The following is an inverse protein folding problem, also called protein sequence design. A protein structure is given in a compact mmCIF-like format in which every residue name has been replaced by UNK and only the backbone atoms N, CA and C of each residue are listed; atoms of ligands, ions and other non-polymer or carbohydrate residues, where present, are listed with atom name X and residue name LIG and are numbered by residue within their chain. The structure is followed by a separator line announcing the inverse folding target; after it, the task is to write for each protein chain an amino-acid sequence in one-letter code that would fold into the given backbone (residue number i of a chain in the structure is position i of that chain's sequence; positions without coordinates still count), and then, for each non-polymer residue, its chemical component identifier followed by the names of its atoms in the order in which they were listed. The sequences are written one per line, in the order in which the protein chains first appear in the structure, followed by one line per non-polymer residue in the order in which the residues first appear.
data_IF_267748590612
#
_entry.id   IF_267748590612
#
_cell.length_a   1.000
_cell.length_b   1.000
_cell.length_c   1.000
_cell.angle_alpha   90.00
_cell.angle_beta   90.00
_cell.angle_gamma   90.00
#
_symmetry.space_group_name_H-M   'P 1'
#
loop_
_entity.id
_entity.type
_entity.pdbx_description
1 polymer ?
#
# COMPACT_ATOMS: atom_id res chain seq x y z
N UNK A 1 11.51 8.52 1.60
CA UNK A 1 11.43 8.01 2.74
C UNK A 1 10.61 8.01 3.51
N UNK A 2 9.10 8.11 3.85
CA UNK A 2 8.16 8.98 4.81
C UNK A 2 8.31 7.15 5.46
N UNK A 3 8.32 6.83 7.09
CA UNK A 3 7.70 6.25 7.46
C UNK A 3 6.52 6.84 8.46
N UNK A 4 5.56 6.47 8.14
CA UNK A 4 4.74 7.16 8.54
C UNK A 4 3.74 6.60 9.67
N UNK A 5 4.41 7.10 11.03
CA UNK A 5 3.06 7.89 12.29
C UNK A 5 2.21 9.12 11.77
N UNK A 6 0.79 9.04 12.24
CA UNK A 6 -0.07 9.31 11.65
C UNK A 6 -0.03 10.65 11.11
N UNK A 7 0.94 11.42 11.32
CA UNK A 7 1.09 13.08 10.74
C UNK A 7 1.81 13.44 9.69
N UNK A 8 2.71 12.51 9.25
CA UNK A 8 3.65 12.78 8.06
C UNK A 8 3.29 12.66 6.76
N UNK A 9 2.08 12.10 6.56
CA UNK A 9 1.65 11.83 4.65
C UNK A 9 0.79 12.90 4.45
N UNK A 10 0.22 14.01 5.04
CA UNK A 10 -0.58 14.69 4.77
C UNK A 10 1.01 16.31 4.32
N UNK A 11 1.62 16.20 5.16
CA UNK A 11 2.66 17.12 5.10
C UNK A 11 3.55 16.96 3.88
N UNK A 12 3.79 15.38 3.31
CA UNK A 12 5.01 15.13 2.28
C UNK A 12 3.73 15.59 1.44
N UNK A 13 2.85 15.15 1.61
CA UNK A 13 1.44 15.35 -0.35
C UNK A 13 1.50 16.94 -0.42
N UNK A 14 1.99 17.66 0.77
CA UNK A 14 1.60 19.31 0.74
C UNK A 14 2.91 19.82 -0.73
N UNK A 15 4.15 19.39 -0.60
CA UNK A 15 4.84 20.01 -0.89
C UNK A 15 5.44 18.61 -1.79
N UNK A 16 5.25 17.40 -1.94
CA UNK A 16 5.66 16.89 -3.10
C UNK A 16 4.46 15.91 -4.00
N UNK A 17 4.90 16.23 -5.49
CA UNK A 17 3.74 15.49 -6.68
C UNK A 17 4.14 14.02 -6.07
N UNK A 18 4.82 13.17 -5.48
CA UNK A 18 4.75 11.57 -5.30
C UNK A 18 5.16 11.70 -4.34
N UNK A 19 4.83 10.53 -3.60
CA UNK A 19 4.88 9.89 -2.20
C UNK A 19 4.71 8.63 -1.98
N UNK A 20 5.77 8.03 -1.49
CA UNK A 20 5.95 6.49 -1.84
C UNK A 20 5.68 6.19 0.08
N UNK A 21 4.88 5.27 0.40
CA UNK A 21 4.37 4.63 1.62
C UNK A 21 4.86 3.04 1.98
N UNK A 22 5.66 2.75 2.51
CA UNK A 22 6.22 1.65 2.87
C UNK A 22 5.12 1.50 4.20
N UNK A 23 4.25 -0.17 3.96
CA UNK A 23 4.10 -0.49 5.39
C UNK A 23 4.00 -2.09 4.65
N UNK A 24 4.20 -3.14 6.12
CA UNK A 24 4.54 -4.20 5.88
C UNK A 24 3.40 -5.15 5.53
N UNK A 25 2.20 -4.67 6.10
CA UNK A 25 0.94 -5.56 6.30
C UNK A 25 0.03 -4.69 5.05
N UNK A 26 -0.66 -5.07 4.07
CA UNK A 26 -1.79 -4.51 3.10
C UNK A 26 -2.79 -3.76 3.98
N UNK A 27 -2.91 -2.46 3.31
CA UNK A 27 -3.71 -1.48 3.97
C UNK A 27 -5.18 -1.61 3.81
N UNK A 28 -5.79 -2.61 2.43
CA UNK A 28 -6.80 -2.60 2.08
C UNK A 28 -7.13 -4.22 1.53
N UNK A 29 -8.53 -4.46 1.53
CA UNK A 29 -8.76 -6.46 1.32
C UNK A 29 -8.32 -6.56 -0.12
N UNK A 30 -8.51 -5.16 -0.84
CA UNK A 30 -8.04 -5.70 -2.40
C UNK A 30 -6.48 -5.41 -2.64
N UNK A 31 -5.64 -5.34 -1.78
CA UNK A 31 -4.19 -5.69 -1.53
C UNK A 31 -3.99 -6.88 -0.82
N UNK A 32 -4.77 -7.71 -0.49
CA UNK A 32 -4.27 -8.78 0.64
C UNK A 32 -4.59 -9.90 -0.64
N UNK A 33 -3.13 -9.92 -1.57
CA UNK A 33 -3.58 -11.14 -2.44
C UNK A 33 -3.14 -12.15 -1.83
N UNK A 34 -4.05 -13.78 -2.28
CA UNK A 34 -3.40 -14.88 -2.18
C UNK A 34 -3.90 -15.83 -3.23
N UNK A 35 -2.58 -16.53 -3.75
CA UNK A 35 -2.62 -17.24 -5.25
C UNK A 35 -3.74 -16.16 -5.66
N UNK A 36 -3.66 -15.51 -6.17
CA UNK A 36 -3.93 -14.47 -7.34
C UNK A 36 -5.89 -14.05 -6.95
N UNK A 37 -6.19 -14.43 -5.77
CA UNK A 37 -7.43 -14.53 -5.13
C UNK A 37 -6.98 -13.57 -4.27
N UNK A 38 -8.38 -12.53 -3.90
CA UNK A 38 -8.10 -11.90 -2.54
C UNK A 38 -8.49 -12.83 -1.27
N UNK A 39 -8.00 -12.57 -0.24
CA UNK A 39 -8.20 -12.67 1.14
C UNK A 39 -10.00 -12.75 1.38
N UNK A 40 -10.62 -13.69 2.06
CA UNK A 40 -11.93 -13.76 2.58
C UNK A 40 -11.90 -13.57 3.78
N UNK A 41 -13.26 -13.15 4.36
CA UNK A 41 -13.40 -12.31 5.25
C UNK A 41 -13.21 -12.79 6.44
N UNK A 42 -13.13 -14.12 7.26
CA UNK A 42 -12.12 -15.34 7.90
C UNK A 42 -10.63 -14.76 8.09
N UNK A 43 -9.63 -14.85 7.03
CA UNK A 43 -8.56 -14.40 6.97
C UNK A 43 -8.11 -12.92 7.44
N UNK A 44 -9.23 -11.94 6.44
CA UNK A 44 -8.60 -10.62 6.52
C UNK A 44 -8.19 -10.22 7.85
N UNK A 45 -9.08 -10.33 8.90
CA UNK A 45 -8.33 -9.44 10.02
C UNK A 45 -6.96 -9.58 10.21
N UNK A 46 -6.40 -11.21 9.64
CA UNK A 46 -4.91 -11.40 9.92
C UNK A 46 -3.98 -10.59 8.83
N UNK A 47 -4.57 -10.07 7.63
CA UNK A 47 -3.73 -9.71 6.34
C UNK A 47 -4.20 -8.24 5.84
N UNK A 48 -4.86 -7.37 6.94
CA UNK A 48 -4.97 -6.11 6.49
C UNK A 48 -5.04 -5.44 7.74
N UNK A 49 -4.53 -3.83 7.41
CA UNK A 49 -4.36 -3.23 8.33
C UNK A 49 -5.83 -1.71 7.79
N UNK A 50 -6.52 -2.19 8.76
CA UNK A 50 -7.81 -1.36 8.15
C UNK A 50 -7.63 0.20 8.36
N UNK A 51 -7.05 0.56 9.49
CA UNK A 51 -7.18 1.85 9.93
C UNK A 51 -5.79 2.63 9.15
N UNK A 52 -4.88 2.10 8.69
CA UNK A 52 -4.09 2.42 7.23
C UNK A 52 -5.08 2.65 6.21
N UNK A 53 -5.34 2.03 5.94
CA UNK A 53 -6.69 1.72 4.69
C UNK A 53 -7.42 3.21 4.82
N UNK A 54 -8.29 2.97 5.86
CA UNK A 54 -9.71 4.08 5.93
C UNK A 54 -8.51 5.34 6.20
N UNK A 55 -7.56 5.84 6.97
CA UNK A 55 -6.73 6.81 6.92
C UNK A 55 -6.35 7.44 5.33
N UNK A 56 -5.70 6.30 4.59
CA UNK A 56 -5.42 6.90 2.88
C UNK A 56 -6.59 7.23 2.33
N UNK A 57 -7.72 6.48 2.46
CA UNK A 57 -8.82 6.50 1.34
C UNK A 57 -9.61 7.84 2.23
N UNK A 58 -9.51 8.34 3.59
CA UNK A 58 -9.82 9.79 3.76
C UNK A 58 -8.85 10.93 3.46
N UNK A 59 -8.09 10.75 3.30
CA UNK A 59 -6.66 11.62 3.34
C UNK A 59 -6.62 12.39 1.43
N UNK A 60 -6.27 10.95 0.92
CA UNK A 60 -5.97 10.98 -0.95
C UNK A 60 -7.04 11.96 -1.42
N UNK A 61 -8.62 11.84 -1.30
CA UNK A 61 -9.14 13.12 -2.03
C UNK A 61 -8.93 14.44 -1.79
N UNK A 62 -8.30 14.97 -0.59
CA UNK A 62 -8.07 16.42 -0.16
C UNK A 62 -6.74 16.70 -1.43
N UNK A 63 -5.74 15.75 -2.25
CA UNK A 63 -4.67 16.01 -2.64
C UNK A 63 -5.34 15.54 -4.17
N UNK A 64 -6.33 15.94 -4.72
CA UNK A 64 -6.60 14.92 -6.29
C UNK A 64 -5.26 15.17 -7.13
N UNK A 65 -4.65 16.09 -7.50
CA UNK A 65 -3.02 16.21 -7.91
C UNK A 65 -1.45 15.66 -8.16
N UNK A 66 -1.42 15.08 -6.46
CA UNK A 66 -0.67 14.24 -5.60
C UNK A 66 -0.63 12.90 -6.14
N UNK A 67 0.20 12.10 -6.34
CA UNK A 67 0.15 10.50 -6.22
C UNK A 67 0.86 9.63 -5.06
N UNK A 68 0.20 8.82 -4.76
CA UNK A 68 0.43 8.11 -3.53
C UNK A 68 0.66 6.51 -4.06
N UNK A 69 1.83 6.77 -3.55
CA UNK A 69 2.28 4.56 -3.69
C UNK A 69 2.46 4.23 -2.82
N UNK A 70 1.78 3.10 -2.41
CA UNK A 70 1.93 2.40 -1.38
C UNK A 70 2.80 1.03 -1.84
N UNK A 71 3.78 0.43 -0.97
CA UNK A 71 4.48 -0.81 -0.80
C UNK A 71 4.50 -1.39 0.26
N UNK A 72 3.79 -2.53 0.17
CA UNK A 72 3.43 -3.63 0.98
C UNK A 72 3.83 -4.88 0.56
N UNK A 73 3.61 -6.28 1.77
CA UNK A 73 3.60 -7.51 1.87
C UNK A 73 3.00 -7.97 2.38
N UNK A 74 3.56 -9.17 3.30
CA UNK A 74 2.89 -10.20 4.46
C UNK A 74 2.30 -11.06 3.58
N UNK A 75 1.32 -11.02 2.36
CA UNK A 75 0.38 -12.08 2.40
C UNK A 75 1.04 -13.19 1.12
N UNK A 76 2.85 -12.67 0.67
CA UNK A 76 3.59 -13.44 0.12
C UNK A 76 3.15 -13.93 -1.79
N UNK A 77 2.19 -13.14 -2.05
CA UNK A 77 1.51 -13.51 -3.36
C UNK A 77 1.51 -12.35 -3.16
N UNK A 78 1.78 -11.70 -5.14
CA UNK A 78 1.98 -10.15 -5.59
C UNK A 78 0.90 -10.00 -5.91
N UNK A 79 0.52 -8.41 -6.14
CA UNK A 79 -0.29 -7.78 -6.85
C UNK A 79 -0.49 -6.16 -6.89
N UNK A 80 -1.44 -5.84 -7.44
CA UNK A 80 -1.40 -4.67 -7.54
C UNK A 80 -2.99 -4.10 -7.28
N UNK A 81 -3.22 -2.68 -7.30
CA UNK A 81 -4.59 -2.36 -6.86
C UNK A 81 -4.58 -0.59 -6.59
N UNK A 82 -5.62 -0.42 -7.43
CA UNK A 82 -5.79 1.21 -7.54
C UNK A 82 -7.52 1.57 -6.97
N UNK A 83 -7.40 1.85 -5.96
CA UNK A 83 -8.18 1.75 -4.71
C UNK A 83 -9.17 3.96 -5.04
N UNK A 84 -7.97 4.54 -5.59
CA UNK A 84 -8.69 5.85 -6.26
C UNK A 84 -7.86 5.94 -7.37
N UNK A 85 -7.97 7.18 -8.10
CA UNK A 85 -7.16 7.45 -9.27
C UNK A 85 -5.78 7.83 -9.10
N UNK A 86 -5.30 8.16 -7.37
CA UNK A 86 -4.15 8.67 -7.56
C UNK A 86 -3.48 8.21 -6.48
N UNK A 87 -4.23 6.76 -6.31
CA UNK A 87 -3.76 6.02 -4.94
C UNK A 87 -3.35 4.65 -5.45
N UNK A 88 -1.90 4.33 -5.78
CA UNK A 88 -1.23 2.46 -6.62
C UNK A 88 -0.98 1.98 -5.26
N UNK A 89 -1.44 0.86 -4.87
CA UNK A 89 -0.92 0.08 -4.19
C UNK A 89 -0.20 -1.58 -4.30
N UNK A 90 0.77 -1.70 -4.28
CA UNK A 90 1.99 -2.64 -4.57
C UNK A 90 2.29 -3.45 -3.17
N UNK A 91 1.62 -4.88 -3.52
CA UNK A 91 2.24 -5.74 -2.78
C UNK A 91 3.33 -6.85 -3.80
N UNK A 92 4.28 -6.98 -2.49
CA UNK A 92 5.93 -7.97 -3.17
C UNK A 92 5.26 -9.25 -2.78
N UNK A 93 5.24 -10.10 -3.79
CA UNK A 93 5.24 -10.95 -3.43
C UNK A 93 6.56 -12.14 -2.55
N UNK A 94 6.47 -12.97 -1.97
CA UNK A 94 7.69 -14.10 -1.37
C UNK A 94 7.71 -14.98 -1.76
N UNK A 95 8.71 -15.44 -2.01
CA UNK A 95 9.39 -16.97 -1.55
C UNK A 95 9.83 -17.09 -0.59
N UNK A 96 10.23 -18.44 0.34
CA UNK A 96 10.78 -18.80 1.33
C UNK A 96 12.00 -19.03 0.88
N UNK A 97 13.40 -18.48 1.53
CA UNK A 97 14.96 -18.22 1.50
C UNK A 97 15.30 -17.70 -0.17
N UNK A 98 13.98 -16.97 -1.01
CA UNK A 98 14.28 -16.69 -2.35
C UNK A 98 14.27 -15.00 -2.43
N UNK A 99 14.98 -14.07 -1.67
CA UNK A 99 14.80 -12.46 -1.32
C UNK A 99 14.96 -12.42 -2.73
N UNK A 100 13.56 -11.42 -3.40
CA UNK A 100 13.98 -10.77 -4.68
C UNK A 100 13.47 -9.60 -4.69
N UNK A 101 14.44 -8.52 -5.70
CA UNK A 101 13.79 -7.14 -5.91
C UNK A 101 12.47 -6.82 -6.53
N UNK A 102 11.55 -6.63 -6.16
CA UNK A 102 10.22 -6.33 -6.71
C UNK A 102 9.71 -5.70 -7.97
N UNK A 103 10.40 -4.16 -7.08
CA UNK A 103 10.33 -3.35 -8.09
C UNK A 103 11.18 -2.20 -9.01
N UNK A 104 11.97 -1.43 -9.29
CA UNK A 104 12.90 -0.54 -9.29
C UNK A 104 11.79 1.01 -9.86
N UNK A 105 11.88 1.95 -9.10
CA UNK A 105 11.87 3.25 -9.35
C UNK A 105 12.82 4.57 -10.06
N UNK A 106 12.48 4.90 -11.16
CA UNK A 106 13.22 6.40 -11.44
C UNK A 106 12.18 7.42 -10.31
N UNK A 107 12.97 8.41 -10.09
CA UNK A 107 12.89 9.44 -8.38
C UNK A 107 13.47 10.78 -8.98
#
# INVERSE_FOLDING_TARGET
LIVAGGGRMPAALADHEEVFLLTHVPPLREACWYQGQLSNDEWLPHFTCLAVGEAILRIMPDYPQRRLTVLCGHTHSPGETHPLDNVCILTGGAEYGSPQIQRVFEV
#
